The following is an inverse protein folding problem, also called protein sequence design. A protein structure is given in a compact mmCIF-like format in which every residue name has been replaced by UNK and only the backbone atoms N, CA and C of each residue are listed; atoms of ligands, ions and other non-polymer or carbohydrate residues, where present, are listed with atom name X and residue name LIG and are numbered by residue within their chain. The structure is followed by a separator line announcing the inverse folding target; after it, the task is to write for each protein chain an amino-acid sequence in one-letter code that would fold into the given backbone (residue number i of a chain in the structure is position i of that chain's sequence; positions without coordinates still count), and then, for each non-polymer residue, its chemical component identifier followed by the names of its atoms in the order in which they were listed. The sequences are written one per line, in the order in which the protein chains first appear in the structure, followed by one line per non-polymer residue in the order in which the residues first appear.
data_IF_015208212611
#
_entry.id   IF_015208212611
#
_cell.length_a   1.000
_cell.length_b   1.000
_cell.length_c   1.000
_cell.angle_alpha   90.00
_cell.angle_beta   90.00
_cell.angle_gamma   90.00
#
_symmetry.space_group_name_H-M   'P 1'
#
loop_
_entity.id
_entity.type
_entity.pdbx_description
1 polymer ?
#
# COMPACT_ATOMS: atom_id res chain seq x y z
N UNK A 1 2.31 -41.02 16.17
CA UNK A 1 2.27 -40.67 15.08
C UNK A 1 1.93 -39.03 14.76
N UNK A 2 1.44 -38.34 15.67
CA UNK A 2 1.63 -36.58 16.13
C UNK A 2 2.95 -36.08 15.96
N UNK A 3 4.34 -36.79 16.86
CA UNK A 3 5.50 -36.30 16.65
C UNK A 3 5.77 -36.36 15.16
N UNK A 4 5.81 -36.69 14.51
CA UNK A 4 6.66 -37.00 13.14
C UNK A 4 5.68 -35.87 12.32
N UNK A 5 4.63 -35.52 12.28
CA UNK A 5 4.10 -34.60 11.58
C UNK A 5 4.23 -33.36 11.92
N UNK A 6 4.50 -32.73 13.08
CA UNK A 6 5.56 -31.97 13.80
C UNK A 6 6.82 -31.65 13.51
N UNK A 7 7.59 -32.44 13.37
CA UNK A 7 8.80 -32.28 13.15
C UNK A 7 9.32 -32.33 11.33
N UNK A 8 8.20 -32.63 10.66
CA UNK A 8 7.99 -32.81 9.44
C UNK A 8 7.81 -31.15 9.34
N UNK A 9 6.82 -30.73 10.05
CA UNK A 9 6.46 -29.04 9.37
C UNK A 9 7.47 -28.30 10.15
N UNK A 10 8.29 -28.24 11.40
CA UNK A 10 9.40 -27.51 11.59
C UNK A 10 10.45 -27.53 10.81
N UNK A 11 10.97 -29.17 9.99
CA UNK A 11 11.96 -29.11 8.64
C UNK A 11 11.34 -27.96 7.80
N UNK A 12 10.23 -27.74 7.55
CA UNK A 12 9.54 -27.54 6.29
C UNK A 12 9.93 -26.04 6.52
N UNK A 13 9.30 -25.73 7.99
CA UNK A 13 9.85 -24.05 8.15
C UNK A 13 11.13 -23.33 8.34
N UNK A 14 11.95 -23.81 8.72
CA UNK A 14 13.19 -24.37 8.69
C UNK A 14 13.79 -23.89 7.45
N UNK A 15 13.47 -24.75 6.25
CA UNK A 15 13.77 -24.57 4.78
C UNK A 15 13.35 -23.35 4.04
N UNK A 16 11.95 -23.16 4.44
CA UNK A 16 11.37 -22.19 4.08
C UNK A 16 11.89 -21.08 4.92
N UNK A 17 12.31 -20.54 5.82
CA UNK A 17 13.46 -19.58 6.51
C UNK A 17 14.69 -19.11 5.78
N UNK A 18 15.33 -20.64 5.81
CA UNK A 18 16.30 -20.16 5.06
C UNK A 18 16.15 -19.95 2.92
N UNK A 19 15.55 -20.43 2.95
CA UNK A 19 15.37 -19.61 1.21
C UNK A 19 14.94 -18.60 0.83
N UNK A 20 14.36 -18.18 2.19
CA UNK A 20 13.77 -16.88 2.15
C UNK A 20 15.11 -16.00 2.83
N UNK A 21 15.84 -16.09 3.53
CA UNK A 21 17.22 -15.49 3.86
C UNK A 21 18.18 -15.45 2.46
N UNK A 22 18.54 -16.79 1.80
CA UNK A 22 19.15 -17.01 0.74
C UNK A 22 18.59 -16.23 -0.09
N UNK A 23 17.10 -16.22 -0.38
CA UNK A 23 16.58 -15.02 -1.67
C UNK A 23 16.12 -13.38 -0.85
N UNK A 24 16.55 -13.14 0.62
CA UNK A 24 16.48 -11.84 0.66
C UNK A 24 18.05 -11.18 0.31
N UNK A 25 17.46 -10.52 -0.94
CA UNK A 25 18.38 -9.49 -1.19
C UNK A 25 19.32 -8.41 -0.28
N UNK A 26 20.09 -8.58 -0.23
CA UNK A 26 20.67 -7.07 0.63
C UNK A 26 19.38 -6.16 0.62
N UNK A 27 19.34 -4.93 1.60
CA UNK A 27 18.36 -4.18 1.90
C UNK A 27 19.45 -2.97 1.27
N UNK A 28 18.86 -2.17 -0.16
CA UNK A 28 19.47 -1.48 -0.75
C UNK A 28 18.55 0.05 -0.53
N UNK A 29 18.96 0.88 0.13
CA UNK A 29 17.75 1.93 0.06
C UNK A 29 17.51 2.29 -1.06
N UNK A 30 18.26 2.38 -1.63
CA UNK A 30 18.49 2.98 -3.58
C UNK A 30 17.65 2.32 -4.08
N UNK A 31 17.62 0.78 -4.11
CA UNK A 31 16.80 0.11 -4.62
C UNK A 31 15.34 0.26 -4.56
N UNK A 32 15.27 0.54 -3.50
CA UNK A 32 13.66 1.21 -2.54
C UNK A 32 13.04 2.24 -2.95
N UNK A 33 14.01 3.51 -3.38
CA UNK A 33 13.64 4.45 -3.69
C UNK A 33 13.24 4.72 -4.98
N UNK A 34 14.17 4.00 -6.01
CA UNK A 34 13.54 3.67 -6.97
C UNK A 34 12.28 3.24 -7.53
N UNK A 35 12.06 2.29 -6.95
CA UNK A 35 10.62 1.79 -6.66
C UNK A 35 9.51 2.73 -6.64
N UNK A 36 10.13 3.43 -5.65
CA UNK A 36 8.99 4.32 -5.05
C UNK A 36 8.79 5.67 -5.62
N UNK A 37 9.09 5.87 -6.52
CA UNK A 37 9.23 6.37 -8.23
C UNK A 37 8.04 5.74 -8.93
N UNK A 38 7.76 4.99 -8.93
CA UNK A 38 7.01 3.79 -10.09
C UNK A 38 5.43 4.80 -9.72
N UNK A 39 5.28 4.66 -10.88
CA UNK A 39 3.86 4.36 -11.01
C UNK A 39 2.64 3.48 -10.72
N UNK A 40 2.18 2.98 -10.37
CA UNK A 40 1.16 2.08 -9.75
C UNK A 40 -0.58 2.48 -10.46
N UNK A 41 -0.47 0.64 -11.41
CA UNK A 41 -2.06 1.09 -11.45
C UNK A 41 -2.88 0.21 -10.92
N UNK A 42 -4.14 0.56 -10.73
CA UNK A 42 -4.90 -0.11 -10.50
C UNK A 42 -6.56 0.03 -10.47
N UNK A 43 -7.26 -1.13 -11.10
CA UNK A 43 -8.59 -1.58 -11.91
C UNK A 43 -9.66 -1.28 -10.40
N UNK A 44 -10.30 -0.27 -10.59
CA UNK A 44 -11.37 0.23 -9.62
C UNK A 44 -12.90 -0.32 -10.29
N UNK A 45 -12.79 -1.16 -10.05
CA UNK A 45 -14.45 -2.10 -10.64
C UNK A 45 -15.65 -0.94 -10.38
N UNK A 46 -16.01 -0.53 -9.17
CA UNK A 46 -17.12 0.47 -9.15
C UNK A 46 -16.88 2.14 -9.83
N UNK A 47 -15.96 2.38 -10.33
CA UNK A 47 -15.76 3.24 -11.52
C UNK A 47 -15.77 3.07 -13.11
N UNK A 48 -15.42 1.46 -13.34
CA UNK A 48 -14.83 1.05 -14.54
C UNK A 48 -13.60 1.33 -14.85
N UNK A 49 -12.75 1.79 -14.21
CA UNK A 49 -11.61 2.92 -14.23
C UNK A 49 -9.88 2.20 -13.59
N UNK A 50 -9.18 2.30 -14.45
CA UNK A 50 -7.59 2.44 -13.75
C UNK A 50 -7.27 3.31 -13.29
N UNK A 51 -7.20 3.50 -12.02
CA UNK A 51 -6.34 4.74 -11.09
C UNK A 51 -5.20 4.11 -11.50
N UNK A 52 -4.53 5.26 -11.19
CA UNK A 52 -2.67 5.50 -11.08
C UNK A 52 -2.40 6.31 -10.08
N UNK A 53 -1.53 6.01 -9.20
CA UNK A 53 -1.17 6.17 -7.73
C UNK A 53 -0.08 5.94 -8.03
N UNK A 54 1.30 6.87 -6.71
CA UNK A 54 2.25 6.36 -5.91
C UNK A 54 2.27 6.40 -4.72
N UNK A 55 3.32 5.07 -4.54
CA UNK A 55 3.17 4.93 -3.00
C UNK A 55 3.97 6.33 -1.95
N UNK A 56 3.09 6.12 -0.94
CA UNK A 56 3.79 7.40 -0.10
C UNK A 56 4.83 7.02 0.32
N UNK A 57 5.82 8.00 0.33
CA UNK A 57 7.43 8.07 1.61
C UNK A 57 6.76 8.26 2.71
N UNK A 58 7.67 8.10 3.62
CA UNK A 58 7.91 8.98 4.92
C UNK A 58 7.37 10.49 5.21
N UNK A 59 8.12 11.28 3.97
CA UNK A 59 8.81 12.39 3.97
C UNK A 59 7.06 12.94 3.72
N UNK A 60 5.93 12.28 3.21
CA UNK A 60 4.72 12.67 2.72
C UNK A 60 3.85 12.60 4.03
N UNK A 61 4.19 12.00 4.99
CA UNK A 61 3.48 11.89 6.41
C UNK A 61 3.06 13.68 6.70
N UNK A 62 4.06 14.59 6.64
CA UNK A 62 4.12 15.99 6.91
C UNK A 62 2.61 16.66 6.73
N UNK A 63 2.57 16.21 4.90
CA UNK A 63 1.01 16.71 4.09
C UNK A 63 0.10 16.04 4.51
N UNK A 64 -0.09 14.60 4.93
CA UNK A 64 -1.34 14.14 5.71
C UNK A 64 -2.02 14.33 6.70
N UNK A 65 -1.42 14.80 7.67
CA UNK A 65 -1.55 15.74 8.65
C UNK A 65 -3.09 16.14 8.97
N UNK A 66 -4.03 15.86 9.38
CA UNK A 66 -5.17 16.07 9.75
C UNK A 66 -6.22 16.15 11.05
N UNK A 67 -7.22 16.62 11.66
CA UNK A 67 -8.05 16.79 12.76
C UNK A 67 -8.79 15.51 13.23
N UNK A 68 -9.10 14.73 11.93
CA UNK A 68 -9.84 13.62 12.11
C UNK A 68 -9.54 12.46 11.02
N UNK A 69 -10.05 11.24 11.61
CA UNK A 69 -9.52 10.38 10.30
C UNK A 69 -9.81 10.31 9.04
N UNK A 70 -11.01 10.41 8.59
CA UNK A 70 -11.74 11.37 7.60
C UNK A 70 -10.52 12.10 7.04
N UNK A 71 -10.01 13.56 7.80
CA UNK A 71 -9.60 14.33 6.96
C UNK A 71 -7.84 13.86 6.32
N UNK A 72 -7.39 12.79 7.36
CA UNK A 72 -6.30 12.37 6.84
C UNK A 72 -6.72 11.06 5.81
N UNK A 73 -7.46 10.92 5.77
CA UNK A 73 -7.75 9.19 4.35
C UNK A 73 -7.96 10.26 3.30
N UNK A 74 -8.72 11.55 3.33
CA UNK A 74 -8.92 12.27 2.56
C UNK A 74 -8.00 12.81 1.49
N UNK A 75 -7.05 13.23 2.74
CA UNK A 75 -5.23 14.09 2.48
C UNK A 75 -4.44 12.91 1.96
N UNK A 76 -4.32 11.38 2.32
CA UNK A 76 -3.79 10.68 2.07
C UNK A 76 -3.92 9.92 0.53
N UNK A 77 -5.66 10.21 0.09
CA UNK A 77 -6.06 9.50 -0.55
C UNK A 77 -5.61 10.83 -2.17
N UNK A 78 -5.02 12.09 -1.85
CA UNK A 78 -5.29 13.19 -2.42
C UNK A 78 -3.42 12.81 -2.71
N UNK A 79 -2.96 12.95 -1.96
CA UNK A 79 -1.23 12.69 -2.10
C UNK A 79 -0.78 11.57 -2.81
N UNK A 80 -1.34 10.84 -2.89
CA UNK A 80 -1.32 9.23 -3.89
C UNK A 80 -1.52 9.47 -5.08
N UNK A 81 -2.49 10.05 -5.43
CA UNK A 81 -2.58 10.44 -6.24
C UNK A 81 -2.49 11.61 -7.62
N UNK A 82 -2.24 12.66 -6.38
CA UNK A 82 -1.45 13.34 -7.30
C UNK A 82 0.08 13.41 -8.05
N UNK A 83 0.36 12.71 -6.49
CA UNK A 83 1.96 12.13 -7.34
C UNK A 83 2.09 11.18 -8.51
N UNK A 84 1.03 10.93 -8.84
CA UNK A 84 0.87 10.11 -10.24
C UNK A 84 0.58 10.94 -11.32
N UNK A 85 -0.55 12.20 -10.76
CA UNK A 85 -1.02 13.14 -11.70
C UNK A 85 -1.18 14.44 -10.54
N UNK A 86 -0.29 15.42 -11.12
CA UNK A 86 -0.55 16.87 -10.88
C UNK A 86 -1.41 17.95 -10.67
N UNK A 87 -1.99 17.25 -11.80
CA UNK A 87 -3.43 18.08 -12.02
C UNK A 87 -4.51 17.58 -10.96
N UNK A 88 -4.87 16.80 -10.58
CA UNK A 88 -5.29 15.85 -9.25
C UNK A 88 -5.08 16.91 -8.20
N UNK A 89 -6.56 18.28 -7.63
CA UNK A 89 -5.81 18.53 -6.51
C UNK A 89 -6.96 18.04 -5.75
N UNK A 90 -6.56 18.77 -4.22
CA UNK A 90 -7.11 18.24 -3.05
C UNK A 90 -9.05 18.52 -3.07
N UNK A 91 -8.89 19.81 -3.63
CA UNK A 91 -10.35 20.69 -4.19
C UNK A 91 -10.95 19.22 -4.69
N UNK A 92 -10.76 18.96 -6.15
CA UNK A 92 -10.96 17.63 -6.87
C UNK A 92 -11.62 15.98 -6.11
N UNK A 93 -10.37 16.17 -5.23
CA UNK A 93 -10.59 14.70 -4.23
C UNK A 93 -12.10 14.95 -3.88
N UNK A 94 -11.97 16.15 -2.92
CA UNK A 94 -12.97 16.23 -1.71
C UNK A 94 -14.69 16.11 -2.40
N UNK A 95 -14.67 16.52 -3.58
CA UNK A 95 -15.79 16.69 -4.91
C UNK A 95 -16.20 15.01 -5.26
N UNK A 96 -15.03 14.39 -4.89
CA UNK A 96 -15.54 12.90 -5.41
C UNK A 96 -17.03 11.88 -4.30
N UNK A 97 -18.05 11.62 -4.86
CA UNK A 97 -18.61 10.77 -4.40
C UNK A 97 -18.32 9.74 -3.26
N UNK A 98 -18.74 9.62 -1.76
CA UNK A 98 -18.11 9.33 -0.88
C UNK A 98 -17.74 7.49 -1.27
N UNK A 99 -18.50 6.88 -1.99
CA UNK A 99 -18.38 5.66 -2.72
C UNK A 99 -17.48 5.52 -3.49
N UNK A 100 -16.93 6.80 -4.56
CA UNK A 100 -15.99 6.05 -5.08
C UNK A 100 -14.55 6.45 -4.48
N UNK A 101 -14.85 7.58 -3.65
CA UNK A 101 -13.33 7.89 -2.67
C UNK A 101 -12.59 6.83 -1.95
N UNK A 102 -14.04 5.92 -1.21
CA UNK A 102 -14.07 4.88 -0.36
C UNK A 102 -13.39 3.76 -1.41
N UNK A 103 -13.76 3.20 -2.64
CA UNK A 103 -13.57 2.36 -3.90
C UNK A 103 -12.05 2.17 -3.54
N UNK A 104 -11.97 3.50 -4.05
CA UNK A 104 -10.38 3.85 -4.46
C UNK A 104 -9.35 3.59 -3.64
N UNK A 105 -9.89 4.29 -2.51
CA UNK A 105 -8.82 4.02 -0.82
C UNK A 105 -9.51 2.82 -0.67
N UNK A 106 -10.25 1.82 -1.08
CA UNK A 106 -9.77 0.61 -0.13
C UNK A 106 -8.95 -0.18 -1.64
N UNK A 107 -8.94 -0.22 -2.44
CA UNK A 107 -7.91 -0.89 -3.16
C UNK A 107 -6.69 -0.41 -3.10
N UNK A 108 -6.15 0.98 -3.18
CA UNK A 108 -4.86 1.35 -2.85
C UNK A 108 -4.26 1.10 -1.39
N UNK A 109 -5.04 1.16 -0.23
CA UNK A 109 -4.63 1.02 0.80
C UNK A 109 -4.86 -0.24 1.67
N UNK A 110 -5.48 -0.96 0.60
CA UNK A 110 -5.53 -2.26 1.26
C UNK A 110 -3.73 -3.41 2.16
N UNK A 111 -2.82 -2.35 1.12
CA UNK A 111 -1.46 -3.11 1.42
C UNK A 111 -0.73 -2.32 3.57
N UNK A 112 -1.83 -1.10 3.33
CA UNK A 112 -1.38 -0.71 4.45
C UNK A 112 -2.51 -0.67 5.84
N UNK A 113 -3.37 -0.77 5.46
CA UNK A 113 -4.49 -1.35 6.53
C UNK A 113 -4.72 -2.81 7.16
N UNK A 114 -3.93 -3.49 5.93
CA UNK A 114 -3.79 -5.29 6.12
C UNK A 114 -3.24 -5.91 7.89
N UNK A 115 -2.41 -4.30 7.78
CA UNK A 115 -1.18 -4.70 9.49
C UNK A 115 -2.12 -4.30 10.72
N UNK A 116 -3.83 -3.95 10.79
CA UNK A 116 -3.94 -4.26 11.56
C UNK A 116 -5.38 -4.96 12.30
N UNK A 117 -5.18 -6.04 11.87
CA UNK A 117 -6.12 -7.18 11.75
C UNK A 117 -5.48 -8.64 12.24
N UNK A 118 -4.12 -8.45 13.02
CA UNK A 118 -3.22 -9.60 13.92
C UNK A 118 -3.34 -8.89 15.25
#
# INVERSE_FOLDING_TARGET
MANEKIEKFRRKLKEFEEKKREQAKIFKIDEVLADSNKTYEVYVPEIDAVVKYKKLTIGDLEDIKGKTDEEIAIRLLWKMLNKADPEITLEKVKQLPIEVATAILQKISAPLFQMQKQ
#
